data_IF_930055446343
#
_entry.id   IF_930055446343
#
_cell.length_a   1.000
_cell.length_b   1.000
_cell.length_c   1.000
_cell.angle_alpha   90.00
_cell.angle_beta   90.00
_cell.angle_gamma   90.00
#
_symmetry.space_group_name_H-M   'P 1'
#
loop_
_entity.id
_entity.type
_entity.pdbx_description
1 polymer ?
#
# COMPACT_ATOMS: atom_id res chain seq x y z
N UNK A 1 3.76 3.40 -21.26
CA UNK A 1 3.49 4.14 -20.66
C UNK A 1 3.64 5.39 -21.17
N UNK A 2 3.04 6.56 -20.98
CA UNK A 2 3.33 7.81 -21.79
C UNK A 2 4.61 8.23 -21.16
N UNK A 3 5.42 9.05 -22.19
CA UNK A 3 6.62 9.31 -21.74
C UNK A 3 6.51 10.97 -21.93
N UNK A 4 4.88 11.85 -22.34
CA UNK A 4 4.62 12.92 -22.49
C UNK A 4 4.42 13.21 -21.39
N UNK A 5 4.64 15.22 -21.05
CA UNK A 5 4.40 15.58 -19.49
C UNK A 5 3.06 15.65 -19.42
N UNK A 6 2.31 16.23 -20.88
CA UNK A 6 1.01 16.68 -20.60
C UNK A 6 0.18 15.52 -20.32
N UNK A 7 0.65 14.25 -20.37
CA UNK A 7 -0.47 12.85 -20.71
C UNK A 7 -0.03 12.33 -19.14
N UNK A 8 1.57 12.50 -18.69
CA UNK A 8 1.56 12.55 -17.63
C UNK A 8 0.67 13.30 -16.25
N UNK A 9 0.21 14.47 -16.69
CA UNK A 9 -0.05 15.23 -15.79
C UNK A 9 -1.61 14.84 -15.83
N UNK A 10 -2.19 14.74 -16.92
CA UNK A 10 -3.91 14.25 -17.09
C UNK A 10 -4.37 12.82 -15.99
N UNK A 11 -3.05 12.10 -16.25
CA UNK A 11 -3.03 10.65 -15.72
C UNK A 11 -3.02 10.69 -14.57
N UNK A 12 -2.16 11.47 -13.49
CA UNK A 12 -1.96 12.17 -12.64
C UNK A 12 -3.75 12.78 -11.78
N UNK A 13 -4.15 13.47 -12.50
CA UNK A 13 -4.97 14.01 -12.01
C UNK A 13 -6.64 12.77 -12.51
N UNK A 14 -6.49 12.32 -13.23
CA UNK A 14 -8.01 11.60 -13.83
C UNK A 14 -7.61 10.42 -12.46
N UNK A 15 -6.58 9.59 -12.05
CA UNK A 15 -6.29 8.92 -11.07
C UNK A 15 -6.62 9.06 -9.31
N UNK A 16 -5.73 10.27 -9.08
CA UNK A 16 -6.38 11.05 -7.86
C UNK A 16 -7.81 11.54 -8.11
N UNK A 17 -8.22 11.49 -9.08
CA UNK A 17 -10.23 12.15 -8.88
C UNK A 17 -10.44 10.85 -8.69
N UNK A 18 -10.72 9.79 -9.37
CA UNK A 18 -11.13 8.62 -9.12
C UNK A 18 -11.06 8.19 -7.72
N UNK A 19 -9.88 8.10 -7.51
CA UNK A 19 -9.41 7.66 -6.19
C UNK A 19 -10.04 8.02 -5.15
N UNK A 20 -9.47 9.59 -4.74
CA UNK A 20 -10.39 9.92 -3.65
C UNK A 20 -11.76 10.20 -3.89
N UNK A 21 -12.20 10.30 -5.01
CA UNK A 21 -13.48 10.42 -5.60
C UNK A 21 -14.53 9.06 -4.63
N UNK A 22 -14.17 8.11 -5.17
CA UNK A 22 -14.01 6.88 -4.41
C UNK A 22 -13.99 6.13 -2.75
N UNK A 23 -12.90 6.81 -2.22
CA UNK A 23 -12.32 6.98 -0.95
C UNK A 23 -13.64 7.89 -0.51
N UNK A 24 -13.66 9.19 -0.98
CA UNK A 24 -15.12 9.89 -0.12
C UNK A 24 -16.46 9.25 -0.75
N UNK A 25 -17.00 8.92 -1.45
CA UNK A 25 -17.94 8.22 -1.43
C UNK A 25 -18.46 6.29 -0.31
N UNK A 26 -17.56 5.99 -0.56
CA UNK A 26 -16.65 4.75 0.50
C UNK A 26 -17.02 4.98 1.83
N UNK A 27 -16.14 6.64 2.14
CA UNK A 27 -16.56 7.12 3.58
C UNK A 27 -17.56 7.11 3.89
N UNK A 28 -18.72 7.83 3.30
CA UNK A 28 -19.90 7.70 3.58
C UNK A 28 -20.66 6.75 4.55
N UNK A 29 -20.35 5.23 4.26
CA UNK A 29 -20.85 4.15 4.64
C UNK A 29 -20.13 3.57 5.57
N UNK A 30 -18.53 3.83 6.04
CA UNK A 30 -17.75 4.04 6.95
C UNK A 30 -17.96 4.75 8.22
N UNK A 31 -18.32 6.42 8.51
CA UNK A 31 -19.09 6.83 9.12
C UNK A 31 -20.14 6.16 9.68
N UNK A 32 -20.96 6.48 8.91
CA UNK A 32 -22.39 5.42 8.97
C UNK A 32 -22.10 4.26 10.21
N UNK A 33 -21.59 3.23 9.45
CA UNK A 33 -21.05 1.82 10.34
C UNK A 33 -20.61 2.53 11.75
N UNK A 34 -19.06 3.58 11.68
CA UNK A 34 -18.89 4.27 13.29
C UNK A 34 -19.95 4.50 14.28
N UNK A 35 -21.27 5.02 13.97
CA UNK A 35 -22.36 5.04 14.76
C UNK A 35 -23.21 3.37 15.05
N UNK A 36 -22.88 2.61 14.79
CA UNK A 36 -23.09 1.16 15.05
C UNK A 36 -22.91 0.25 16.07
N UNK A 37 -23.21 -0.87 17.38
CA UNK A 37 -23.50 -1.40 17.63
C UNK A 37 -21.64 -2.40 16.66
N UNK A 38 -20.73 -2.49 17.00
CA UNK A 38 -19.88 -3.63 16.52
C UNK A 38 -18.96 -3.13 15.45
N UNK A 39 -19.51 -1.51 15.42
CA UNK A 39 -18.63 -0.80 14.40
C UNK A 39 -17.23 -1.03 13.97
N UNK A 40 -16.31 -1.38 14.82
CA UNK A 40 -14.63 -1.42 14.51
C UNK A 40 -14.85 -2.83 13.56
N UNK A 41 -15.53 -4.04 13.80
CA UNK A 41 -15.63 -5.38 12.97
C UNK A 41 -15.77 -4.24 10.87
N UNK A 42 -16.79 -3.94 11.48
CA UNK A 42 -17.14 -3.00 9.62
C UNK A 42 -16.91 -2.04 9.17
N UNK A 43 -15.85 -1.15 10.04
CA UNK A 43 -14.51 -0.47 9.54
C UNK A 43 -13.68 -0.77 9.06
N UNK A 44 -12.94 -2.10 9.60
CA UNK A 44 -12.14 -2.66 9.62
C UNK A 44 -12.14 -3.35 7.89
N UNK A 45 -13.24 -4.12 7.89
CA UNK A 45 -13.69 -4.34 6.58
C UNK A 45 -13.64 -3.44 5.03
N UNK A 46 -14.04 -1.82 5.39
CA UNK A 46 -13.84 -1.35 4.63
C UNK A 46 -12.75 -0.21 4.23
N UNK A 47 -11.82 -0.86 5.56
CA UNK A 47 -10.29 -1.02 5.04
C UNK A 47 -9.58 -1.71 3.81
N UNK A 48 -10.44 -2.64 4.15
CA UNK A 48 -10.09 -3.76 3.03
C UNK A 48 -10.78 -3.59 1.71
N UNK A 49 -11.54 -2.31 1.37
CA UNK A 49 -12.37 -1.75 0.38
C UNK A 49 -11.26 -1.06 -0.33
N UNK A 50 -11.08 -0.19 0.54
CA UNK A 50 -10.34 0.92 -0.05
C UNK A 50 -8.62 0.97 -0.33
N UNK A 51 -7.99 -0.54 0.18
CA UNK A 51 -6.79 -0.92 -0.60
C UNK A 51 -7.00 -1.88 -2.04
N UNK A 52 -8.13 -1.85 -2.62
CA UNK A 52 -8.88 -1.84 -4.10
C UNK A 52 -8.18 -0.98 -4.53
N UNK A 53 -8.65 0.62 -4.39
CA UNK A 53 -8.91 1.76 -5.15
C UNK A 53 -8.00 2.47 -6.00
N UNK A 54 -6.36 1.70 -5.39
CA UNK A 54 -5.53 2.47 -6.59
C UNK A 54 -5.28 1.51 -7.87
N UNK A 55 -5.42 0.41 -7.44
CA UNK A 55 -5.16 -0.07 -8.80
C UNK A 55 -6.76 -0.46 -9.57
N UNK A 56 -7.51 -0.24 -9.13
CA UNK A 56 -8.91 0.29 -9.78
C UNK A 56 -9.20 1.15 -10.68
N UNK A 57 -8.07 2.27 -9.68
CA UNK A 57 -7.96 3.52 -10.50
C UNK A 57 -6.91 3.57 -11.74
N UNK A 58 -5.85 3.18 -11.45
CA UNK A 58 -4.78 2.30 -12.67
C UNK A 58 -5.89 2.45 -13.56
N UNK A 59 -6.37 1.02 -13.78
CA UNK A 59 -7.57 0.22 -14.66
C UNK A 59 -8.22 1.25 -15.20
N UNK A 60 -9.06 2.12 -14.76
CA UNK A 60 -9.46 2.98 -15.05
C UNK A 60 -9.24 3.91 -16.01
N UNK A 61 -7.72 4.67 -15.56
CA UNK A 61 -7.48 5.57 -16.31
C UNK A 61 -6.61 5.14 -17.42
N UNK A 62 -5.72 3.97 -17.38
CA UNK A 62 -5.32 3.38 -18.81
C UNK A 62 -5.79 2.76 -19.69
N UNK A 63 -7.38 2.82 -19.80
CA UNK A 63 -8.37 2.05 -19.96
C UNK A 63 -8.89 3.31 -20.79
N UNK A 64 -9.12 4.24 -20.26
CA UNK A 64 -10.15 5.54 -20.62
C UNK A 64 -9.43 6.59 -21.03
N UNK A 65 -8.25 7.10 -20.48
CA UNK A 65 -7.40 8.05 -20.77
C UNK A 65 -6.19 7.77 -21.63
N UNK A 66 -5.41 6.58 -21.16
CA UNK A 66 -4.49 6.59 -22.05
C UNK A 66 -4.78 5.48 -22.95
N UNK A 67 -5.47 5.12 -23.13
CA UNK A 67 -6.26 3.82 -24.59
C UNK A 67 -4.83 2.82 -24.40
N UNK A 68 -4.23 2.52 -23.15
CA UNK A 68 -3.55 1.57 -23.31
C UNK A 68 -4.15 0.22 -23.49
N UNK A 69 -3.50 -1.07 -24.12
CA UNK A 69 -3.77 -2.17 -24.45
C UNK A 69 -2.45 -2.98 -23.89
N UNK A 70 -3.07 -3.88 -22.91
CA UNK A 70 -2.51 -5.18 -22.38
C UNK A 70 -2.31 -6.45 -23.19
N UNK A 71 -1.54 -7.16 -22.60
CA UNK A 71 -1.43 -8.73 -23.21
C UNK A 71 -2.86 -9.17 -23.13
N UNK A 72 -3.20 -10.27 -23.79
CA UNK A 72 -4.88 -10.95 -23.36
C UNK A 72 -4.73 -11.01 -21.97
N UNK A 73 -3.77 -11.96 -21.19
CA UNK A 73 -3.85 -12.29 -20.28
C UNK A 73 -4.24 -11.38 -18.95
N UNK A 74 -2.97 -10.33 -19.11
CA UNK A 74 -3.07 -9.08 -17.73
C UNK A 74 -4.48 -8.16 -18.17
N UNK A 75 -5.18 -8.28 -19.42
CA UNK A 75 -5.94 -7.65 -19.71
C UNK A 75 -7.34 -8.22 -18.89
N UNK A 76 -7.46 -9.64 -19.03
CA UNK A 76 -8.14 -10.87 -18.41
C UNK A 76 -8.15 -10.51 -16.77
N UNK A 77 -7.34 -10.39 -16.04
CA UNK A 77 -6.88 -9.92 -14.73
C UNK A 77 -7.34 -8.85 -14.32
N UNK A 78 -7.22 -7.58 -15.38
CA UNK A 78 -7.46 -6.44 -15.13
C UNK A 78 -9.13 -6.20 -14.51
N UNK A 79 -9.40 -7.21 -16.05
CA UNK A 79 -11.25 -7.25 -16.11
C UNK A 79 -11.78 -7.59 -15.07
N UNK A 80 -11.07 -8.74 -14.61
CA UNK A 80 -12.09 -9.77 -13.33
C UNK A 80 -11.23 -8.88 -12.09
N UNK A 81 -10.37 -8.11 -11.66
CA UNK A 81 -9.45 -7.32 -10.72
C UNK A 81 -10.98 -6.10 -10.41
N UNK A 82 -11.04 -5.25 -11.51
CA UNK A 82 -12.23 -4.12 -11.81
C UNK A 82 -13.59 -4.45 -11.05
N UNK A 83 -13.72 -5.45 -11.72
CA UNK A 83 -15.20 -6.27 -11.36
C UNK A 83 -15.48 -6.49 -10.34
N UNK A 84 -14.28 -7.62 -9.43
CA UNK A 84 -13.87 -7.83 -8.08
C UNK A 84 -14.37 -6.58 -7.15
N UNK A 85 -13.31 -5.22 -7.72
CA UNK A 85 -13.37 -4.17 -7.01
C UNK A 85 -14.72 -3.81 -6.68
N UNK A 86 -15.76 -3.67 -7.54
CA UNK A 86 -17.33 -2.95 -7.70
C UNK A 86 -17.69 -4.38 -7.04
N UNK A 87 -17.91 -5.26 -7.01
CA UNK A 87 -18.78 -6.95 -6.16
C UNK A 87 -18.35 -5.99 -4.64
N UNK A 88 -16.73 -5.60 -4.40
CA UNK A 88 -16.00 -5.84 -3.04
C UNK A 88 -16.95 -4.39 -2.20
N UNK A 89 -17.22 -3.56 -3.26
CA UNK A 89 -17.60 -1.81 -2.44
C UNK A 89 -19.51 -2.79 -2.35
N UNK A 90 -19.84 -2.94 -3.15
CA UNK A 90 -21.38 -3.52 -2.78
C UNK A 90 -21.37 -4.38 -1.95
N UNK A 91 -20.96 -5.63 -1.24
CA UNK A 91 -20.72 -5.94 -0.51
C UNK A 91 -20.32 -5.45 0.94
N UNK A 92 -19.40 -4.78 0.93
CA UNK A 92 -19.14 -4.38 2.00
C UNK A 92 -20.44 -3.21 2.56
N UNK A 93 -20.90 -2.47 1.96
CA UNK A 93 -22.09 -1.79 2.14
C UNK A 93 -23.25 -2.89 2.60
N UNK A 94 -23.46 -3.90 1.89
CA UNK A 94 -24.38 -4.86 2.51
C UNK A 94 -24.26 -5.51 3.77
N UNK A 95 -23.00 -5.80 3.76
CA UNK A 95 -22.20 -6.40 5.03
C UNK A 95 -22.73 -5.24 6.32
N UNK A 96 -22.90 -4.16 5.65
CA UNK A 96 -23.18 -3.24 6.96
C UNK A 96 -24.81 -3.12 7.32
N UNK A 97 -25.28 -2.94 5.77
CA UNK A 97 -26.99 -2.87 5.71
C UNK A 97 -27.93 -3.64 6.44
N UNK A 98 -27.30 -4.54 5.48
CA UNK A 98 -28.38 -6.21 5.51
C UNK A 98 -27.26 -7.49 6.19
N UNK A 99 -26.57 -7.90 6.05
CA UNK A 99 -25.82 -8.77 6.54
C UNK A 99 -25.92 -8.96 7.95
N UNK A 100 -25.09 -7.57 8.69
CA UNK A 100 -24.41 -7.87 9.75
C UNK A 100 -23.22 -8.36 9.81
N UNK A 101 -22.16 -8.82 9.63
CA UNK A 101 -21.58 -9.60 9.77
C UNK A 101 -20.21 -9.64 8.47
N UNK A 102 -19.17 -9.99 8.62
CA UNK A 102 -18.32 -9.64 7.22
C UNK A 102 -17.58 -11.26 6.57
N UNK A 103 -18.46 -12.05 6.88
CA UNK A 103 -17.95 -13.61 6.23
C UNK A 103 -18.27 -13.34 4.92
N UNK A 104 -19.12 -12.67 4.40
CA UNK A 104 -19.16 -12.62 2.86
C UNK A 104 -17.91 -11.58 2.11
N UNK A 105 -17.44 -10.60 2.86
CA UNK A 105 -16.56 -9.68 2.25
C UNK A 105 -15.43 -10.66 2.31
N UNK A 106 -15.20 -10.95 3.55
CA UNK A 106 -13.75 -11.96 3.50
C UNK A 106 -13.51 -13.39 2.47
N UNK A 107 -14.70 -13.65 2.21
CA UNK A 107 -14.77 -14.73 1.37
C UNK A 107 -14.73 -14.07 0.07
N UNK A 108 -15.24 -12.91 -0.69
CA UNK A 108 -14.77 -12.35 -1.51
C UNK A 108 -13.33 -12.34 -1.69
N UNK A 109 -13.05 -11.76 -0.63
CA UNK A 109 -11.13 -11.42 -0.85
C UNK A 109 -10.73 -12.41 -0.87
N UNK A 110 -10.75 -13.68 -0.37
CA UNK A 110 -9.96 -15.03 -0.32
C UNK A 110 -9.98 -15.32 -1.90
N UNK A 111 -11.45 -15.85 -2.33
CA UNK A 111 -11.61 -16.01 -3.31
C UNK A 111 -10.76 -15.16 -5.00
N UNK A 112 -10.99 -14.13 -4.69
CA UNK A 112 -10.09 -12.83 -5.55
C UNK A 112 -8.46 -12.93 -5.54
N UNK A 113 -8.44 -13.04 -3.87
CA UNK A 113 -6.59 -13.32 -3.79
C UNK A 113 -6.58 -15.14 -4.94
N UNK A 114 -7.13 -15.87 -4.32
CA UNK A 114 -6.78 -17.30 -5.30
C UNK A 114 -6.80 -17.07 -6.66
N UNK A 115 -7.98 -16.52 -6.62
CA UNK A 115 -7.79 -16.79 -8.57
C UNK A 115 -6.68 -15.91 -9.22
N UNK A 116 -6.77 -14.43 -8.81
CA UNK A 116 -5.12 -13.82 -9.20
C UNK A 116 -4.23 -14.00 -8.64
N UNK A 117 -3.71 -14.60 -7.84
CA UNK A 117 -2.12 -15.64 -7.55
C UNK A 117 -2.28 -16.26 -8.67
N UNK A 118 -3.08 -17.46 -8.48
CA UNK A 118 -3.48 -18.55 -9.47
C UNK A 118 -3.15 -17.81 -11.07
N UNK A 119 -3.30 -16.97 -11.40
CA UNK A 119 -3.36 -16.38 -12.51
C UNK A 119 -2.25 -15.85 -12.89
N UNK A 120 -1.26 -15.20 -11.72
CA UNK A 120 -0.19 -14.79 -11.97
C UNK A 120 1.18 -15.43 -11.58
N UNK A 121 0.79 -16.55 -10.97
CA UNK A 121 1.94 -17.74 -10.77
C UNK A 121 1.79 -18.41 -12.13
N UNK A 122 0.73 -18.86 -12.68
CA UNK A 122 0.54 -19.90 -13.83
C UNK A 122 1.00 -19.31 -15.56
N UNK A 123 1.13 -17.90 -15.48
CA UNK A 123 1.27 -17.25 -16.48
C UNK A 123 2.51 -16.14 -16.28
N UNK A 124 3.82 -16.29 -15.80
CA UNK A 124 4.57 -15.23 -14.98
C UNK A 124 5.24 -14.95 -16.31
N UNK A 125 5.54 -15.22 -17.18
CA UNK A 125 6.20 -14.72 -18.64
C UNK A 125 5.29 -12.98 -19.17
N UNK A 126 4.26 -13.41 -18.91
CA UNK A 126 2.71 -12.60 -19.74
C UNK A 126 2.83 -11.39 -18.97
N UNK A 127 3.05 -11.69 -17.13
CA UNK A 127 3.24 -10.17 -16.53
C UNK A 127 4.31 -9.84 -15.87
N UNK A 128 5.64 -10.09 -16.58
CA UNK A 128 6.79 -9.26 -16.76
C UNK A 128 6.51 -7.67 -17.46
N UNK A 129 5.43 -8.08 -18.15
CA UNK A 129 4.77 -6.22 -18.61
C UNK A 129 4.77 -5.29 -17.73
N UNK A 130 3.97 -6.13 -16.66
CA UNK A 130 3.75 -5.07 -15.51
C UNK A 130 4.83 -5.21 -14.32
N UNK A 131 6.07 -5.59 -14.50
CA UNK A 131 6.58 -6.01 -13.38
C UNK A 131 6.08 -6.85 -12.36
N UNK A 132 4.77 -7.75 -12.60
CA UNK A 132 4.34 -8.37 -11.35
C UNK A 132 5.23 -9.85 -12.27
N UNK A 133 5.95 -10.53 -11.55
CA UNK A 133 6.45 -11.51 -11.70
C UNK A 133 7.72 -11.97 -10.54
N UNK A 134 7.36 -13.46 -10.12
CA UNK A 134 8.23 -13.39 -9.16
C UNK A 134 9.55 -13.91 -9.62
N UNK A 135 9.36 -14.65 -11.14
CA UNK A 135 11.26 -14.79 -11.41
C UNK A 135 12.10 -13.42 -11.52
N UNK A 136 11.31 -12.30 -11.99
CA UNK A 136 11.94 -11.03 -12.43
C UNK A 136 12.98 -10.46 -11.13
N UNK A 137 14.37 -10.67 -11.46
CA UNK A 137 15.04 -10.06 -10.44
C UNK A 137 15.15 -10.55 -8.87
N UNK A 138 14.89 -12.19 -8.80
CA UNK A 138 14.07 -12.79 -7.27
C UNK A 138 15.25 -12.26 -6.36
N UNK A 139 16.23 -12.13 -6.76
CA UNK A 139 17.37 -12.37 -5.57
C UNK A 139 17.35 -11.17 -4.88
N UNK A 140 17.04 -10.36 -6.00
CA UNK A 140 16.84 -8.40 -4.97
C UNK A 140 15.69 -8.01 -4.35
N UNK A 141 14.90 -8.61 -4.92
CA UNK A 141 13.68 -9.05 -3.80
C UNK A 141 13.72 -9.41 -2.24
N UNK A 142 14.41 -10.78 -2.61
CA UNK A 142 14.36 -11.69 -1.45
C UNK A 142 15.76 -10.46 -0.29
N UNK A 143 16.44 -10.16 -0.81
CA UNK A 143 17.85 -9.03 -0.25
C UNK A 143 17.20 -7.83 -0.05
N UNK A 144 16.19 -7.28 -0.12
CA UNK A 144 15.39 -6.39 0.20
C UNK A 144 14.34 -6.55 1.30
N UNK A 145 13.50 -7.17 0.79
CA UNK A 145 12.62 -7.88 1.72
C UNK A 145 13.48 -8.44 3.42
N UNK A 146 14.58 -9.03 3.64
CA UNK A 146 15.07 -9.49 4.39
C UNK A 146 15.40 -8.03 5.25
N UNK A 147 15.95 -7.11 4.45
CA UNK A 147 16.72 -6.06 5.04
C UNK A 147 15.23 -5.32 6.04
N UNK A 148 14.27 -5.30 5.00
CA UNK A 148 13.01 -4.47 6.03
C UNK A 148 12.53 -5.53 7.42
N UNK A 149 12.65 -6.61 7.36
CA UNK A 149 12.34 -7.69 8.38
C UNK A 149 13.36 -7.43 9.19
N UNK A 150 14.81 -7.13 8.82
CA UNK A 150 15.78 -7.06 10.16
C UNK A 150 15.43 -5.78 10.62
N UNK A 151 15.17 -4.33 9.63
CA UNK A 151 14.94 -3.32 10.42
C UNK A 151 13.23 -3.23 11.00
N UNK A 152 12.37 -3.95 10.88
CA UNK A 152 11.32 -3.68 12.16
C UNK A 152 11.48 -4.87 13.02
N UNK A 153 12.48 -5.90 12.78
CA UNK A 153 12.47 -6.68 13.93
C UNK A 153 13.84 -5.76 14.89
N UNK A 154 14.82 -5.07 14.52
CA UNK A 154 15.22 -3.89 15.19
C UNK A 154 14.57 -3.00 15.60
N UNK A 155 13.52 -2.29 15.46
CA UNK A 155 12.73 -1.28 15.82
C UNK A 155 11.84 -2.00 16.78
N UNK A 156 10.98 -3.02 16.80
CA UNK A 156 10.65 -4.13 17.66
C UNK A 156 11.56 -4.05 19.12
N UNK A 157 12.36 -4.76 18.97
CA UNK A 157 13.78 -4.76 19.83
C UNK A 157 13.98 -3.30 20.72
N UNK A 158 14.18 -2.37 19.96
CA UNK A 158 14.29 -0.97 20.67
C UNK A 158 13.09 -0.73 21.38
N UNK A 159 11.68 -0.48 20.76
CA UNK A 159 10.75 -0.12 21.98
C UNK A 159 10.44 -1.18 22.94
N UNK A 160 10.79 -2.42 22.95
CA UNK A 160 10.82 -2.77 24.07
C UNK A 160 11.55 -3.03 24.84
N UNK A 161 12.90 -2.55 24.72
CA UNK A 161 13.99 -1.90 25.85
C UNK A 161 13.32 -0.38 26.31
N UNK A 162 12.78 0.46 25.55
CA UNK A 162 12.42 1.94 25.74
C UNK A 162 10.94 2.01 26.47
N UNK A 163 10.26 0.33 26.34
CA UNK A 163 9.07 0.16 27.05
C UNK A 163 8.86 -0.55 28.05
N UNK A 164 9.52 -0.37 29.48
CA UNK A 164 10.19 -1.63 30.38
C UNK A 164 8.46 -1.90 30.78
N UNK A 165 7.24 -1.50 30.34
CA UNK A 165 6.33 -2.27 31.01
C UNK A 165 5.53 -3.14 29.77
N UNK A 166 6.20 -3.21 28.91
CA UNK A 166 5.78 -4.27 27.58
C UNK A 166 6.55 -5.88 28.27
N UNK A 167 5.24 -6.62 28.22
CA UNK A 167 5.05 -7.51 28.79
C UNK A 167 5.10 -8.74 27.23
N UNK A 168 5.43 -8.14 26.13
CA UNK A 168 5.35 -8.74 24.49
C UNK A 168 5.31 -10.20 25.25
N UNK A 169 4.50 -11.34 24.87
CA UNK A 169 4.61 -13.18 24.84
C UNK A 169 4.81 -13.32 22.81
N UNK A 170 6.27 -13.23 23.25
CA UNK A 170 6.61 -12.84 21.81
C UNK A 170 6.72 -14.52 20.90
N UNK A 171 6.75 -15.52 22.14
CA UNK A 171 6.31 -16.97 21.26
C UNK A 171 4.73 -16.73 20.46
N UNK A 172 3.66 -16.45 21.20
CA UNK A 172 2.51 -15.97 20.76
C UNK A 172 2.87 -15.16 19.55
N UNK A 173 3.21 -14.56 19.56
CA UNK A 173 3.22 -12.85 18.81
C UNK A 173 4.12 -13.58 17.62
N UNK A 174 4.87 -14.32 17.81
CA UNK A 174 5.80 -14.55 16.40
C UNK A 174 4.93 -15.91 15.15
N UNK A 175 3.86 -16.95 16.38
CA UNK A 175 3.29 -17.49 15.37
C UNK A 175 1.89 -17.16 14.42
N UNK A 176 1.28 -16.16 15.35
CA UNK A 176 -0.07 -14.94 14.99
C UNK A 176 0.69 -14.52 13.59
N UNK A 177 2.29 -13.83 13.78
CA UNK A 177 2.63 -13.08 12.85
C UNK A 177 2.69 -13.64 11.16
N UNK A 178 3.43 -15.41 11.57
CA UNK A 178 3.69 -16.19 10.89
C UNK A 178 2.84 -16.79 9.91
N UNK A 179 1.45 -16.89 10.72
CA UNK A 179 0.08 -16.82 10.50
C UNK A 179 -0.68 -15.85 9.59
N UNK A 180 -0.59 -15.19 9.86
CA UNK A 180 -0.78 -13.64 9.28
C UNK A 180 -0.16 -13.53 8.02
N UNK A 181 1.15 -13.76 7.71
CA UNK A 181 1.98 -13.29 6.91
C UNK A 181 1.35 -14.15 5.50
N UNK A 182 1.42 -15.34 5.94
CA UNK A 182 0.60 -17.07 5.44
C UNK A 182 -0.26 -16.49 4.70
N UNK A 183 -1.42 -16.32 5.43
CA UNK A 183 -2.74 -15.89 4.99
C UNK A 183 -2.75 -14.80 4.09
N UNK A 184 -2.07 -13.84 4.81
CA UNK A 184 -2.64 -12.65 3.75
C UNK A 184 -1.65 -12.61 2.42
N UNK A 185 -0.73 -13.74 1.96
CA UNK A 185 -0.38 -14.19 1.41
C UNK A 185 -0.71 -14.70 0.02
N UNK A 186 -1.70 -15.57 0.46
CA UNK A 186 -2.50 -16.17 -0.26
C UNK A 186 -4.10 -15.87 -0.48
N UNK A 187 -4.70 -15.29 0.71
CA UNK A 187 -6.00 -15.05 0.76
C UNK A 187 -6.26 -12.72 0.92
N UNK A 188 -4.78 -12.54 0.74
CA UNK A 188 -5.28 -11.21 0.90
C UNK A 188 -4.03 -10.25 0.06
N UNK A 189 -3.77 -10.86 -1.30
CA UNK A 189 -2.89 -10.84 -2.23
C UNK A 189 -3.52 -9.33 -3.02
N UNK A 190 -5.05 -9.27 -2.89
CA UNK A 190 -5.24 -8.38 -3.72
C UNK A 190 -5.43 -7.23 -3.42
N UNK A 191 -5.51 -7.20 -1.51
CA UNK A 191 -5.03 -6.00 -1.15
C UNK A 191 -3.91 -5.50 -1.62
N UNK A 192 -3.03 -5.89 -0.92
CA UNK A 192 -1.52 -5.44 -1.07
C UNK A 192 -1.02 -5.42 -2.59
N UNK A 193 -1.91 -5.61 -3.61
CA UNK A 193 -1.36 -5.87 -4.83
C UNK A 193 -2.57 -4.99 -5.49
N UNK A 194 -3.72 -4.68 -5.00
CA UNK A 194 -4.19 -3.22 -5.05
C UNK A 194 -3.67 -1.92 -4.68
N UNK A 195 -3.22 -1.69 -3.70
CA UNK A 195 -2.26 -0.43 -2.96
C UNK A 195 -1.65 -0.17 -3.96
N UNK A 196 0.07 -1.50 -4.12
CA UNK A 196 1.12 -1.07 -4.45
C UNK A 196 1.51 -1.07 -5.94
N UNK A 197 0.43 -1.71 -6.27
CA UNK A 197 0.14 -0.99 -8.27
C UNK A 197 -0.43 0.05 -8.62
N UNK A 198 -1.33 0.71 -7.89
CA UNK A 198 -1.86 2.22 -7.44
C UNK A 198 -0.49 3.27 -7.76
N UNK A 199 0.40 2.85 -6.15
CA UNK A 199 1.05 3.19 -5.57
C UNK A 199 2.61 3.35 -6.24
N UNK A 200 2.77 2.32 -6.42
CA UNK A 200 4.48 2.12 -6.99
C UNK A 200 4.39 1.95 -8.06
N UNK A 201 3.33 1.34 -8.85
CA UNK A 201 3.46 0.91 -10.19
C UNK A 201 3.01 1.80 -10.78
N UNK A 202 2.21 2.52 -10.37
CA UNK A 202 1.63 3.59 -11.30
C UNK A 202 1.74 5.30 -11.41
N UNK A 203 1.44 5.52 -9.87
CA UNK A 203 1.69 6.99 -9.40
C UNK A 203 3.06 7.56 -9.13
N UNK A 204 3.79 6.27 -8.62
CA UNK A 204 5.41 6.43 -7.91
C UNK A 204 6.23 6.85 -9.73
N UNK A 205 6.40 6.56 -10.76
CA UNK A 205 6.94 6.57 -11.70
C UNK A 205 7.05 8.06 -12.85
N UNK A 206 5.42 7.97 -12.82
CA UNK A 206 4.67 9.67 -12.86
C UNK A 206 5.34 10.95 -12.15
N UNK A 207 5.06 10.65 -10.82
CA UNK A 207 5.15 11.73 -10.26
C UNK A 207 7.16 12.16 -10.17
N UNK A 208 7.54 10.97 -10.05
CA UNK A 208 9.12 10.93 -10.26
C UNK A 208 9.67 11.47 -11.63
N UNK A 209 8.81 11.51 -12.87
CA UNK A 209 9.34 11.93 -13.83
C UNK A 209 9.02 13.20 -13.99
N UNK A 210 7.91 13.81 -12.70
CA UNK A 210 7.74 15.35 -13.19
C UNK A 210 8.41 16.14 -12.02
N UNK A 211 8.73 15.67 -11.35
CA UNK A 211 9.69 15.86 -9.78
C UNK A 211 10.63 15.98 -9.17
N UNK A 212 11.26 14.82 -9.95
CA UNK A 212 12.47 14.21 -9.52
C UNK A 212 12.35 12.84 -8.67
N UNK A 213 13.33 11.87 -8.42
CA UNK A 213 12.98 10.84 -7.68
C UNK A 213 12.79 11.03 -6.41
N UNK A 214 13.34 11.60 -5.40
CA UNK A 214 13.25 12.20 -4.46
C UNK A 214 12.01 12.77 -4.40
N UNK A 215 12.03 14.19 -4.59
CA UNK A 215 10.25 14.98 -4.30
C UNK A 215 9.57 14.00 -5.05
N UNK A 216 9.06 13.35 -5.89
CA UNK A 216 8.03 12.14 -6.23
C UNK A 216 7.55 11.33 -5.38
N UNK A 217 9.00 10.68 -5.02
CA UNK A 217 8.81 9.80 -3.62
C UNK A 217 8.06 10.47 -2.66
N UNK A 218 8.59 11.45 -2.11
CA UNK A 218 8.04 12.30 -0.78
C UNK A 218 6.15 12.74 -1.07
N UNK A 219 6.30 13.62 -1.96
CA UNK A 219 4.62 13.48 -2.62
C UNK A 219 4.04 12.20 -2.44
N UNK A 220 4.39 11.11 -3.32
CA UNK A 220 3.42 10.19 -2.87
C UNK A 220 3.44 9.64 -1.59
N UNK A 221 4.65 9.57 -0.81
CA UNK A 221 4.10 8.97 0.59
C UNK A 221 2.86 10.28 1.46
N UNK A 222 2.70 11.80 1.28
CA UNK A 222 2.25 12.54 1.53
C UNK A 222 0.73 12.38 1.19
N UNK A 223 0.67 12.05 -0.09
CA UNK A 223 -0.78 11.57 -1.00
C UNK A 223 -1.23 10.64 -0.09
N UNK A 224 -0.90 9.57 0.41
CA UNK A 224 -0.43 8.02 0.77
C UNK A 224 -0.83 8.35 2.05
N UNK A 225 -0.65 8.97 2.92
CA UNK A 225 -1.18 9.49 3.90
C UNK A 225 -1.86 10.29 4.21
N UNK A 226 -2.66 11.00 3.51
CA UNK A 226 -3.72 11.61 3.83
C UNK A 226 -4.75 10.84 2.84
N UNK A 227 -4.31 9.44 2.06
CA UNK A 227 -5.49 8.93 1.31
C UNK A 227 -6.16 8.28 2.65
N UNK A 228 -5.02 7.79 3.79
CA UNK A 228 -5.90 7.29 4.91
C UNK A 228 -6.84 8.53 5.97
N UNK A 229 -6.94 9.43 5.84
CA UNK A 229 -7.80 10.22 6.70
C UNK A 229 -9.30 9.79 7.09
N UNK A 230 -10.05 9.17 5.98
CA UNK A 230 -11.46 8.92 6.82
C UNK A 230 -11.47 7.77 8.11
N UNK A 231 -10.03 7.10 7.77
CA UNK A 231 -9.58 5.77 8.86
C UNK A 231 -9.12 5.92 10.09
N UNK A 232 -8.22 7.00 10.03
CA UNK A 232 -7.92 7.93 11.36
C UNK A 232 -9.08 8.45 12.49
N UNK A 233 -10.04 9.03 11.56
CA UNK A 233 -11.40 9.13 12.41
C UNK A 233 -12.21 8.08 12.79
N UNK A 234 -11.91 7.25 12.27
CA UNK A 234 -12.83 6.00 12.36
C UNK A 234 -12.52 4.83 12.96
N UNK A 235 -11.60 3.95 12.45
CA UNK A 235 -10.56 3.02 13.00
C UNK A 235 -9.10 2.93 13.80
N UNK A 236 -8.21 3.95 13.79
CA UNK A 236 -7.25 3.84 13.96
C UNK A 236 -6.93 4.63 14.78
N UNK A 237 -7.50 5.68 15.41
CA UNK A 237 -7.61 6.64 16.52
C UNK A 237 -8.46 7.68 16.34
N UNK A 238 -9.59 7.33 16.86
CA UNK A 238 -10.79 7.99 16.68
C UNK A 238 -10.51 8.94 17.86
N UNK A 239 -10.08 8.45 19.10
CA UNK A 239 -9.96 9.63 19.92
C UNK A 239 -9.24 10.39 20.04
N UNK A 240 -7.62 10.43 19.28
CA UNK A 240 -6.95 11.21 18.54
C UNK A 240 -7.01 11.27 17.19
N UNK A 241 -7.56 11.78 16.56
CA UNK A 241 -7.65 11.72 14.84
C UNK A 241 -6.72 12.40 14.40
N UNK A 242 -6.20 13.52 14.64
CA UNK A 242 -5.50 14.46 14.28
C UNK A 242 -3.66 14.05 14.70
N UNK A 243 -3.38 13.39 15.42
CA UNK A 243 -2.07 12.85 15.45
C UNK A 243 -2.28 11.61 14.93
N UNK A 244 -2.80 11.18 14.74
CA UNK A 244 -3.31 9.71 13.70
C UNK A 244 -2.98 10.08 12.56
N UNK A 245 -3.36 11.31 11.76
CA UNK A 245 -3.39 11.76 10.31
C UNK A 245 -1.98 12.15 10.66
N UNK A 246 -1.16 12.88 11.43
CA UNK A 246 0.08 13.46 11.30
C UNK A 246 1.10 12.14 11.18
N UNK A 247 0.47 11.13 12.13
CA UNK A 247 1.54 9.99 12.64
C UNK A 247 1.10 9.12 10.82
N UNK A 248 0.34 9.10 10.03
CA UNK A 248 -0.11 8.55 8.47
C UNK A 248 0.84 9.06 8.12
N UNK A 249 0.66 10.40 8.14
CA UNK A 249 1.10 11.48 6.25
C UNK A 249 2.69 10.74 6.86
N UNK A 250 3.26 11.44 8.19
CA UNK A 250 4.60 11.09 8.33
C UNK A 250 5.57 10.02 8.25
N UNK A 251 4.68 8.90 8.83
CA UNK A 251 4.85 7.80 7.85
C UNK A 251 4.78 6.57 6.99
N UNK A 252 3.85 7.11 6.46
CA UNK A 252 3.71 6.90 4.43
C UNK A 252 4.79 7.68 3.88
N UNK A 253 5.25 8.89 4.56
CA UNK A 253 6.10 9.25 3.70
C UNK A 253 7.77 9.06 3.98
N UNK A 254 7.71 8.49 4.90
CA UNK A 254 9.27 7.42 5.64
C UNK A 254 9.13 6.48 5.11
N UNK A 255 8.06 5.81 5.02
CA UNK A 255 7.85 4.28 4.72
C UNK A 255 8.04 4.36 3.29
N UNK A 256 7.28 5.03 2.38
CA UNK A 256 7.49 5.39 1.01
C UNK A 256 8.61 5.55 0.30
N UNK A 257 9.86 6.36 1.38
CA UNK A 257 10.90 6.24 0.87
C UNK A 257 11.87 4.44 1.06
N UNK A 258 11.37 4.00 1.70
CA UNK A 258 11.53 2.44 1.56
C UNK A 258 10.93 1.90 0.53
N UNK A 259 9.59 1.95 0.36
CA UNK A 259 9.14 1.49 -0.27
C UNK A 259 9.32 1.42 -2.13
N UNK A 260 9.56 3.00 -2.52
CA UNK A 260 9.90 3.49 -3.52
C UNK A 260 11.62 3.52 -3.93
N UNK A 261 12.53 3.40 -2.82
CA UNK A 261 13.58 2.18 -2.82
C UNK A 261 13.87 0.96 -3.24
N UNK A 262 13.11 0.22 -3.16
CA UNK A 262 12.55 -1.09 -3.01
C UNK A 262 12.00 -1.68 -4.64
N UNK A 263 10.83 -0.67 -5.09
CA UNK A 263 10.62 -0.74 -6.53
C UNK A 263 11.08 -0.40 -7.22
N UNK A 264 12.28 0.75 -7.38
CA UNK A 264 13.41 1.17 -7.88
C UNK A 264 14.66 0.00 -8.33
N UNK A 265 14.87 -0.69 -6.83
CA UNK A 265 16.08 -1.36 -6.90
C UNK A 265 15.60 -2.66 -7.81
N UNK A 266 14.12 -3.72 -7.41
CA UNK A 266 14.11 -4.43 -7.94
C UNK A 266 12.92 -4.64 -9.35
N UNK A 267 12.80 -3.44 -9.51
CA UNK A 267 11.91 -3.26 -10.74
C UNK A 267 10.68 -4.21 -10.95
N UNK A 268 10.42 -4.91 -9.80
CA UNK A 268 9.43 -5.98 -9.40
C UNK A 268 8.95 -5.34 -8.44
N UNK A 269 7.10 -5.43 -8.83
CA UNK A 269 6.05 -4.71 -7.67
C UNK A 269 5.85 -6.00 -6.44
N UNK A 270 6.10 -7.42 -6.65
CA UNK A 270 6.36 -8.10 -6.11
C UNK A 270 6.94 -7.95 -4.38
N UNK A 271 8.07 -7.33 -4.46
CA UNK A 271 9.01 -6.76 -3.41
C UNK A 271 8.26 -5.50 -2.59
N UNK A 272 7.61 -4.34 -3.31
CA UNK A 272 6.60 -3.48 -2.34
C UNK A 272 5.41 -4.42 -1.75
N UNK A 273 4.72 -5.05 -2.93
CA UNK A 273 3.72 -5.98 -1.62
C UNK A 273 4.34 -6.79 -0.55
N UNK A 274 4.96 -7.48 -0.77
CA UNK A 274 6.16 -8.59 0.33
C UNK A 274 6.22 -7.53 1.42
N UNK A 275 6.80 -6.51 1.11
CA UNK A 275 7.22 -5.23 2.40
C UNK A 275 5.67 -4.97 2.52
N UNK A 276 4.86 -4.60 2.13
CA UNK A 276 3.70 -3.87 2.54
C UNK A 276 2.43 -5.01 3.77
N UNK A 277 2.82 -6.19 2.97
CA UNK A 277 1.84 -6.96 3.46
C UNK A 277 2.82 -7.60 5.13
N UNK A 278 4.22 -7.84 5.02
CA UNK A 278 4.76 -8.04 6.56
C UNK A 278 4.60 -6.25 7.40
N UNK A 279 4.72 -5.75 6.78
CA UNK A 279 4.25 -4.22 7.66
C UNK A 279 2.95 -4.31 8.33
N UNK A 280 1.85 -4.70 7.36
CA UNK A 280 0.53 -4.61 8.15
C UNK A 280 0.27 -5.60 9.19
N UNK A 281 0.90 -7.01 8.50
CA UNK A 281 0.80 -8.11 9.54
C UNK A 281 1.37 -7.56 10.79
N UNK A 282 2.72 -7.44 10.41
CA UNK A 282 3.66 -6.90 11.86
C UNK A 282 3.24 -5.88 12.80
N UNK A 283 2.66 -5.38 12.46
CA UNK A 283 2.33 -3.43 13.07
C UNK A 283 1.12 -3.74 13.77
N UNK A 284 0.11 -4.19 12.90
CA UNK A 284 -1.01 -4.78 13.80
C UNK A 284 -1.29 -5.65 14.70
N UNK A 285 -0.31 -6.51 14.95
CA UNK A 285 -0.07 -7.60 15.85
C UNK A 285 0.60 -7.07 17.25
N UNK A 286 1.61 -6.33 16.78
CA UNK A 286 2.71 -6.16 17.92
C UNK A 286 2.71 -4.61 18.78
N UNK A 287 1.79 -3.77 17.58
CA UNK A 287 1.76 -2.22 18.15
C UNK A 287 0.52 -1.97 18.69
N UNK A 288 -0.01 -2.93 19.16
CA UNK A 288 -1.47 -2.69 20.27
C UNK A 288 -2.89 -2.41 19.12
N UNK A 289 -2.95 -2.69 18.29
CA UNK A 289 -4.27 -2.88 17.10
C UNK A 289 -4.57 -1.99 16.81
N UNK A 290 -6.09 -1.40 16.73
CA UNK A 290 -6.90 -0.41 16.33
C UNK A 290 -7.39 0.17 17.45
N UNK A 291 -7.31 1.59 17.29
CA UNK A 291 -8.56 3.00 18.06
C UNK A 291 -7.00 3.08 19.06
N UNK A 292 -5.74 2.40 18.78
CA UNK A 292 -5.11 3.71 19.73
C UNK A 292 -5.17 5.08 20.06
N UNK A 293 -4.60 5.40 21.53
CA UNK A 293 -4.83 6.86 21.78
C UNK A 293 -3.35 7.05 21.95
N UNK A 294 -2.82 7.66 20.54
CA UNK A 294 -1.36 8.55 20.27
C UNK A 294 -1.33 9.68 21.51
N UNK A 295 -0.56 9.48 22.39
CA UNK A 295 0.51 10.76 22.67
C UNK A 295 1.39 11.16 21.65
N UNK A 296 1.88 12.87 22.33
CA UNK A 296 2.77 13.57 21.50
C UNK A 296 3.65 12.73 21.84
N UNK A 297 4.30 12.14 22.49
CA UNK A 297 5.52 11.09 23.06
C UNK A 297 5.66 10.42 22.20
N UNK A 298 4.61 9.49 21.89
CA UNK A 298 4.03 7.96 21.07
C UNK A 298 4.87 8.86 19.34
N UNK A 299 3.72 10.15 19.04
CA UNK A 299 4.05 10.75 17.52
C UNK A 299 5.45 11.07 17.69
N UNK A 300 6.07 11.59 18.01
CA UNK A 300 7.68 11.97 18.47
C UNK A 300 8.94 10.89 18.23
N UNK A 301 8.46 9.56 19.35
CA UNK A 301 9.55 8.48 19.21
C UNK A 301 9.28 7.71 17.78
N UNK A 302 7.98 7.26 17.26
CA UNK A 302 7.39 6.85 16.07
C UNK A 302 8.21 7.78 14.96
N UNK A 303 8.28 9.57 14.89
CA UNK A 303 8.61 10.28 13.87
C UNK A 303 10.45 10.07 13.52
N UNK A 304 10.98 9.76 14.82
CA UNK A 304 12.43 9.17 15.15
C UNK A 304 13.09 8.53 14.32
N UNK A 305 12.39 7.20 15.06
CA UNK A 305 12.39 5.87 14.54
C UNK A 305 12.63 5.50 13.41
N UNK A 306 11.37 6.17 13.06
CA UNK A 306 10.91 6.04 11.32
C UNK A 306 12.24 6.75 10.51
N UNK A 307 12.32 7.75 10.59
CA UNK A 307 13.36 8.56 10.20
C UNK A 307 14.75 8.08 10.13
N UNK A 308 15.51 7.72 11.12
CA UNK A 308 16.38 6.70 11.45
C UNK A 308 16.47 5.42 10.44
N UNK A 309 15.49 4.84 10.08
CA UNK A 309 15.60 3.70 9.57
C UNK A 309 15.28 3.90 7.66
N UNK A 310 14.35 4.75 7.54
CA UNK A 310 14.15 4.69 6.04
C UNK A 310 14.15 6.20 5.49
N UNK A 311 15.22 7.12 6.05
CA UNK A 311 15.13 8.16 5.64
C UNK A 311 16.59 8.26 5.38
N UNK A 312 17.48 7.56 5.42
CA UNK A 312 19.01 7.28 4.56
C UNK A 312 18.35 6.34 3.36
N UNK A 313 17.90 5.39 3.17
CA UNK A 313 17.39 5.32 1.54
C UNK A 313 16.98 6.35 1.11
N UNK A 314 16.67 7.54 1.19
CA UNK A 314 16.82 8.60 0.06
C UNK A 314 18.02 9.20 -0.57
N UNK A 315 19.42 8.42 -0.09
CA UNK A 315 20.66 9.20 0.01
C UNK A 315 21.23 7.96 -1.22
N UNK A 316 20.76 7.04 -1.22
CA UNK A 316 20.52 5.95 -2.12
C UNK A 316 21.28 5.86 -3.69
N UNK A 317 21.63 5.14 -4.13
CA UNK A 317 21.99 5.51 -5.79
C UNK A 317 21.00 5.04 -6.96
N UNK A 318 19.96 4.98 -6.39
CA UNK A 318 18.64 4.43 -7.20
C UNK A 318 17.90 6.07 -6.92
N UNK A 319 18.03 7.17 -5.89
CA UNK A 319 17.33 8.30 -6.13
C UNK A 319 18.13 9.24 -6.46
N UNK A 320 19.50 8.92 -6.65
CA UNK A 320 20.58 9.97 -7.25
C UNK A 320 19.87 10.06 -8.89
N UNK A 321 19.66 11.24 -9.18
CA UNK A 321 19.48 11.83 -10.53
C UNK A 321 20.84 11.07 -11.47
N UNK A 322 20.49 10.62 -11.96
CA UNK A 322 21.18 10.97 -13.31
C UNK A 322 21.30 12.43 -13.71
N UNK A 323 22.19 12.84 -13.48
CA UNK A 323 22.26 14.04 -14.00
C UNK A 323 22.12 13.95 -15.29
N UNK A 324 21.60 15.25 -15.89
CA UNK A 324 21.64 15.28 -17.45
C UNK A 324 23.03 15.47 -17.85
N UNK A 325 23.80 14.67 -18.29
CA UNK A 325 25.20 14.56 -18.82
C UNK A 325 24.55 14.06 -20.01
N UNK A 326 23.76 13.99 -20.65
CA UNK A 326 24.07 13.80 -22.25
C UNK A 326 23.13 14.90 -23.28
N UNK A 327 23.37 15.74 -22.37
CA UNK A 327 22.96 17.36 -23.39
C UNK A 327 24.06 18.16 -23.65
N UNK A 328 25.42 17.76 -22.95
CA UNK A 328 26.54 18.69 -22.95
C UNK A 328 27.52 18.29 -24.12
N UNK A 329 27.25 17.08 -24.57
CA UNK A 329 27.78 16.22 -25.41
C UNK A 329 28.02 16.37 -26.81
N UNK A 330 26.65 17.50 -27.38
CA UNK A 330 26.00 17.39 -28.36
C UNK A 330 26.36 19.07 -29.23
N UNK A 331 27.61 19.27 -28.15
CA UNK A 331 27.65 20.88 -28.64
C UNK A 331 29.13 20.87 -28.62
N UNK A 332 29.64 19.93 -29.47
CA UNK A 332 31.11 19.81 -29.67
C UNK A 332 31.43 19.11 -30.41
#
# INVERSE_FOLDING_TARGET
MSTDIKDIKQEIKYFLLVNFGLIAFISIFLFISSSKPEGSVFITNFGGVFMYIPAFSVIVVLKKVSNYEFNPKVEKFFKFFAIATIVRIIVAILDVLVFKNIITSSVVDACVSLYLLGVVLFNASEFESINLSLNKNLKKVLIVVAIFLAILITKIVITAILDESSTINLKGAILTVIMSLVMNFFLGFNLFFGEEFGWRYFLQPRLQKLYGKKSGVLILGFIWGIWHLPLCFTLYSPKTPIFCVILHVTYCMLLGVFLGYAYMKTENIWCPILIHLANNSIIVILAGGYESVITPGDLLMNIVLNGIFFLPFLFAKEYKSKAIEEQSNLDL
#
